data_IF_647609157697
#
_entry.id   IF_647609157697
#
_cell.length_a   1.000
_cell.length_b   1.000
_cell.length_c   1.000
_cell.angle_alpha   90.00
_cell.angle_beta   90.00
_cell.angle_gamma   90.00
#
_symmetry.space_group_name_H-M   'P 1'
#
loop_
_entity.id
_entity.type
_entity.pdbx_description
1 polymer ?
#
# COMPACT_ATOMS: atom_id res chain seq x y z
N UNK A 1 -73.93 166.49 -25.30
CA UNK A 1 -74.87 165.21 -24.87
C UNK A 1 -74.95 163.99 -24.64
N UNK A 2 -74.71 163.61 -23.55
CA UNK A 2 -74.94 161.91 -23.38
C UNK A 2 -74.48 160.67 -24.17
N UNK A 3 -74.07 159.93 -23.71
CA UNK A 3 -74.50 159.06 -21.74
C UNK A 3 -73.91 157.81 -21.96
N UNK A 4 -72.39 157.72 -20.97
CA UNK A 4 -72.91 156.16 -19.94
C UNK A 4 -74.36 155.23 -20.46
N UNK A 5 -74.13 153.83 -19.62
CA UNK A 5 -72.87 153.21 -18.95
C UNK A 5 -73.09 152.10 -19.03
N UNK A 6 -73.07 150.69 -18.49
CA UNK A 6 -72.07 149.57 -18.43
C UNK A 6 -72.54 148.54 -17.89
N UNK A 7 -72.04 147.32 -16.74
CA UNK A 7 -70.90 146.66 -16.39
C UNK A 7 -71.24 145.35 -17.14
N UNK A 8 -69.78 144.22 -15.90
CA UNK A 8 -69.59 143.04 -15.51
C UNK A 8 -69.43 142.23 -16.13
N UNK A 9 -69.11 140.97 -15.24
CA UNK A 9 -67.57 140.20 -15.37
C UNK A 9 -67.95 138.65 -15.69
N UNK A 10 -67.01 138.16 -16.21
CA UNK A 10 -66.43 137.12 -15.68
C UNK A 10 -65.54 135.59 -15.94
N UNK A 11 -64.51 134.88 -15.90
CA UNK A 11 -64.00 133.75 -16.05
C UNK A 11 -63.32 133.53 -17.24
N UNK A 12 -62.05 132.84 -17.41
CA UNK A 12 -61.17 132.47 -18.15
C UNK A 12 -61.51 131.08 -18.98
N UNK A 13 -60.94 131.06 -19.89
CA UNK A 13 -60.55 129.91 -20.20
C UNK A 13 -58.95 129.83 -20.85
N UNK A 14 -58.76 129.24 -20.66
CA UNK A 14 -57.62 128.24 -20.53
C UNK A 14 -56.81 128.02 -22.59
N UNK A 15 -56.93 128.94 -23.07
CA UNK A 15 -56.47 128.78 -24.20
C UNK A 15 -55.22 129.24 -25.09
N UNK A 16 -54.03 129.35 -23.33
CA UNK A 16 -52.63 129.10 -23.58
C UNK A 16 -52.20 127.66 -22.92
N UNK A 17 -53.34 126.76 -22.73
CA UNK A 17 -52.82 125.69 -22.37
C UNK A 17 -52.76 125.04 -23.10
N UNK A 18 -53.64 125.14 -24.76
CA UNK A 18 -53.54 124.31 -25.99
C UNK A 18 -52.50 123.81 -26.59
N UNK A 19 -51.63 124.85 -26.62
CA UNK A 19 -50.23 125.04 -27.04
C UNK A 19 -48.88 124.12 -26.20
N UNK A 20 -49.36 124.67 -24.89
CA UNK A 20 -48.62 123.99 -23.99
C UNK A 20 -48.68 122.64 -23.55
N UNK A 21 -49.93 121.65 -23.79
CA UNK A 21 -50.40 120.61 -23.63
C UNK A 21 -50.33 119.63 -24.91
N UNK A 22 -50.31 120.41 -26.38
CA UNK A 22 -49.59 119.62 -27.59
C UNK A 22 -48.27 119.68 -27.84
N UNK A 23 -47.20 120.50 -26.81
CA UNK A 23 -46.03 120.49 -26.71
C UNK A 23 -45.46 119.29 -25.19
N UNK A 24 -46.45 119.50 -24.58
CA UNK A 24 -46.61 118.24 -23.37
C UNK A 24 -46.79 116.89 -24.02
N UNK A 25 -47.65 117.07 -24.72
CA UNK A 25 -48.02 115.70 -25.47
C UNK A 25 -47.00 114.90 -26.25
N UNK A 26 -46.38 116.24 -27.28
CA UNK A 26 -45.70 115.69 -27.73
C UNK A 26 -44.13 115.35 -27.40
N UNK A 27 -43.78 115.84 -26.14
CA UNK A 27 -42.82 115.70 -25.38
C UNK A 27 -42.63 114.59 -24.50
N UNK A 28 -44.21 114.09 -23.95
CA UNK A 28 -44.03 112.57 -23.60
C UNK A 28 -44.79 111.65 -24.80
N UNK A 29 -45.00 111.59 -25.45
CA UNK A 29 -45.11 110.96 -26.79
C UNK A 29 -43.71 110.32 -27.32
N UNK A 30 -42.30 111.58 -27.05
CA UNK A 30 -40.99 111.53 -27.68
C UNK A 30 -40.34 110.81 -26.62
N UNK A 31 -40.54 110.93 -25.34
CA UNK A 31 -39.93 110.59 -24.52
C UNK A 31 -40.39 108.54 -24.08
N UNK A 32 -41.99 108.76 -24.21
CA UNK A 32 -42.24 107.04 -24.64
C UNK A 32 -41.65 106.90 -25.79
N UNK A 33 -41.89 107.14 -26.80
CA UNK A 33 -41.24 106.53 -27.83
C UNK A 33 -39.65 105.71 -27.67
N UNK A 34 -38.82 107.10 -27.14
CA UNK A 34 -37.88 106.64 -26.28
C UNK A 34 -37.17 105.30 -25.75
N UNK A 35 -38.33 105.69 -24.82
CA UNK A 35 -38.32 104.69 -23.69
C UNK A 35 -38.72 103.35 -24.15
N UNK A 36 -39.21 103.52 -25.14
CA UNK A 36 -39.90 101.94 -25.48
C UNK A 36 -38.65 101.58 -26.50
N UNK A 37 -38.14 102.44 -26.90
CA UNK A 37 -37.16 101.79 -28.06
C UNK A 37 -35.56 101.00 -27.03
N UNK A 38 -35.76 102.33 -26.18
CA UNK A 38 -34.60 101.46 -24.58
C UNK A 38 -35.15 100.68 -23.92
N UNK A 39 -36.20 100.32 -24.17
CA UNK A 39 -36.60 99.19 -23.37
C UNK A 39 -36.80 97.81 -24.67
N UNK A 40 -36.28 97.94 -25.76
CA UNK A 40 -36.43 97.06 -26.87
C UNK A 40 -35.44 96.69 -27.09
N UNK A 41 -34.26 97.71 -26.90
CA UNK A 41 -32.83 97.46 -27.09
C UNK A 41 -32.42 96.83 -25.51
N UNK A 42 -32.98 96.90 -24.58
CA UNK A 42 -32.56 96.13 -23.36
C UNK A 42 -33.20 94.50 -23.91
N UNK A 43 -33.67 94.60 -24.54
CA UNK A 43 -35.13 93.20 -24.40
C UNK A 43 -34.26 92.47 -25.64
N UNK A 44 -33.92 93.02 -26.43
CA UNK A 44 -32.84 92.29 -27.62
C UNK A 44 -31.10 92.10 -26.99
N UNK A 45 -30.87 92.88 -26.56
CA UNK A 45 -29.38 92.51 -25.50
C UNK A 45 -30.03 91.49 -24.26
N UNK A 46 -30.81 91.60 -23.89
CA UNK A 46 -31.11 90.21 -22.80
C UNK A 46 -31.40 88.86 -23.92
N UNK A 47 -32.18 88.84 -24.21
CA UNK A 47 -32.14 87.80 -25.42
C UNK A 47 -31.03 87.28 -26.41
N UNK A 48 -30.69 88.33 -26.79
CA UNK A 48 -28.85 87.96 -26.92
C UNK A 48 -27.84 87.38 -26.03
N UNK A 49 -28.27 87.83 -24.62
CA UNK A 49 -27.45 87.28 -23.45
C UNK A 49 -28.07 86.02 -23.35
N UNK A 50 -29.35 85.49 -23.34
CA UNK A 50 -30.00 84.69 -22.92
C UNK A 50 -29.21 83.08 -24.47
N UNK A 51 -29.99 83.85 -25.28
CA UNK A 51 -29.02 82.86 -26.56
C UNK A 51 -27.83 82.53 -26.36
N UNK A 52 -26.76 83.30 -26.30
CA UNK A 52 -25.14 83.09 -26.25
C UNK A 52 -24.86 82.14 -24.97
N UNK A 53 -25.83 82.56 -23.21
CA UNK A 53 -25.48 81.74 -22.11
C UNK A 53 -26.08 80.63 -22.92
N UNK A 54 -27.34 79.65 -23.75
CA UNK A 54 -28.05 78.63 -24.07
C UNK A 54 -26.49 78.02 -24.78
N UNK A 55 -26.53 78.82 -26.23
CA UNK A 55 -25.06 78.24 -26.60
C UNK A 55 -24.17 77.74 -26.04
N UNK A 56 -23.25 78.71 -25.14
CA UNK A 56 -22.28 78.04 -24.11
C UNK A 56 -22.85 76.58 -22.95
N UNK A 57 -24.03 76.52 -22.97
CA UNK A 57 -24.13 75.72 -22.05
C UNK A 57 -24.54 74.68 -22.58
N UNK A 58 -24.83 74.48 -23.90
CA UNK A 58 -24.74 73.67 -25.19
C UNK A 58 -23.52 72.99 -25.66
N UNK A 59 -22.84 74.10 -25.80
CA UNK A 59 -21.01 73.46 -26.07
C UNK A 59 -20.57 72.94 -25.00
N UNK A 60 -20.51 73.36 -23.62
CA UNK A 60 -19.63 72.70 -22.43
C UNK A 60 -20.83 71.53 -22.61
N UNK A 61 -22.33 71.04 -22.94
CA UNK A 61 -22.57 69.58 -22.60
C UNK A 61 -22.21 68.79 -23.73
N UNK A 62 -22.09 69.09 -24.59
CA UNK A 62 -21.18 68.28 -26.19
C UNK A 62 -19.66 68.19 -25.58
N UNK A 63 -18.94 69.19 -25.01
CA UNK A 63 -17.70 68.83 -24.41
C UNK A 63 -17.59 68.00 -23.23
N UNK A 64 -18.29 68.55 -22.18
CA UNK A 64 -18.67 67.19 -21.21
C UNK A 64 -18.70 66.07 -21.90
N UNK A 65 -20.04 65.67 -22.97
CA UNK A 65 -20.00 64.57 -23.30
C UNK A 65 -19.35 63.62 -24.03
N UNK A 66 -18.27 64.77 -24.71
CA UNK A 66 -17.16 63.99 -25.71
C UNK A 66 -16.07 63.63 -24.19
N UNK A 67 -16.15 64.11 -23.45
CA UNK A 67 -15.14 63.71 -22.51
C UNK A 67 -15.46 62.46 -21.62
N UNK A 68 -16.87 62.53 -21.36
CA UNK A 68 -17.63 61.32 -20.76
C UNK A 68 -16.90 59.94 -21.98
N UNK A 69 -17.58 59.98 -23.05
CA UNK A 69 -17.45 59.11 -24.48
C UNK A 69 -15.89 58.60 -24.24
N UNK A 70 -14.85 59.73 -24.35
CA UNK A 70 -13.36 59.16 -24.48
C UNK A 70 -13.58 58.63 -22.94
N UNK A 71 -13.68 58.82 -21.55
CA UNK A 71 -13.44 58.38 -20.70
C UNK A 71 -13.92 56.70 -20.40
N UNK A 72 -15.67 56.79 -21.15
CA UNK A 72 -16.11 55.53 -21.16
C UNK A 72 -15.05 54.61 -22.36
N UNK A 73 -14.48 55.20 -23.61
CA UNK A 73 -13.87 54.33 -24.22
C UNK A 73 -12.52 53.92 -23.71
N UNK A 74 -11.81 54.84 -22.78
CA UNK A 74 -10.59 54.54 -22.11
C UNK A 74 -10.90 53.40 -21.24
N UNK A 75 -12.34 52.91 -20.57
CA UNK A 75 -12.57 52.38 -19.42
C UNK A 75 -13.32 50.98 -20.18
N UNK A 76 -13.89 50.99 -21.16
CA UNK A 76 -13.72 49.81 -22.19
C UNK A 76 -12.48 49.17 -22.83
N UNK A 77 -11.53 50.10 -23.17
CA UNK A 77 -10.42 49.47 -23.60
C UNK A 77 -9.18 49.04 -22.44
N UNK A 78 -9.67 49.56 -20.85
CA UNK A 78 -8.70 49.03 -19.91
C UNK A 78 -9.51 47.70 -19.67
N UNK A 79 -10.79 47.45 -19.40
CA UNK A 79 -11.51 46.21 -19.03
C UNK A 79 -11.32 44.86 -20.22
N UNK A 80 -11.14 45.79 -21.35
CA UNK A 80 -10.66 44.81 -22.41
C UNK A 80 -9.38 44.11 -22.19
N UNK A 81 -8.37 45.03 -21.90
CA UNK A 81 -6.96 44.52 -21.70
C UNK A 81 -6.95 43.58 -20.61
N UNK A 82 -7.87 43.92 -19.15
CA UNK A 82 -7.86 43.50 -18.02
C UNK A 82 -8.41 41.89 -18.58
N UNK A 83 -9.47 41.66 -19.45
CA UNK A 83 -10.01 40.63 -19.48
C UNK A 83 -9.02 39.91 -20.24
N UNK A 84 -8.25 39.86 -21.59
CA UNK A 84 -7.41 39.75 -22.19
C UNK A 84 -6.59 38.97 -20.92
N UNK A 85 -5.56 39.68 -19.77
CA UNK A 85 -4.60 39.19 -18.68
C UNK A 85 -5.24 37.95 -17.93
N UNK A 86 -6.52 38.22 -17.52
CA UNK A 86 -7.79 36.93 -16.85
C UNK A 86 -7.37 35.79 -17.75
N UNK A 87 -7.61 35.84 -19.32
CA UNK A 87 -8.11 34.93 -20.20
C UNK A 87 -6.19 34.01 -19.85
N UNK A 88 -5.30 34.99 -20.65
CA UNK A 88 -4.51 34.07 -20.91
C UNK A 88 -3.45 33.60 -19.59
N UNK A 89 -4.05 34.54 -17.77
CA UNK A 89 -3.87 33.55 -16.85
C UNK A 89 -4.38 32.57 -16.49
N UNK A 90 -5.93 32.42 -16.92
CA UNK A 90 -6.93 30.97 -17.04
C UNK A 90 -6.23 30.02 -17.73
N UNK A 91 -5.71 30.36 -19.17
CA UNK A 91 -4.27 29.49 -20.02
C UNK A 91 -3.76 28.82 -19.33
N UNK A 92 -2.76 29.90 -18.93
CA UNK A 92 -1.87 29.40 -17.89
C UNK A 92 -2.15 28.19 -16.50
N UNK A 93 -3.15 28.91 -15.88
CA UNK A 93 -3.85 27.86 -14.91
C UNK A 93 -3.63 26.51 -15.35
N UNK A 94 -4.49 26.27 -16.38
CA UNK A 94 -4.86 25.34 -17.11
C UNK A 94 -3.32 23.97 -17.67
N UNK A 95 -2.97 24.97 -18.60
CA UNK A 95 -1.81 24.00 -18.50
C UNK A 95 -0.93 23.82 -17.90
N UNK A 96 -0.80 24.90 -16.77
CA UNK A 96 -0.25 23.98 -15.60
C UNK A 96 -0.99 23.40 -14.33
N UNK A 97 -1.97 22.92 -14.69
CA UNK A 97 -3.13 22.09 -14.33
C UNK A 97 -2.79 20.57 -14.47
N UNK A 98 -3.00 20.24 -15.91
CA UNK A 98 -2.61 19.32 -17.27
C UNK A 98 -1.29 19.17 -16.73
N UNK A 99 -0.36 19.55 -16.40
CA UNK A 99 0.84 19.16 -15.91
C UNK A 99 1.08 18.93 -14.23
N UNK A 100 0.93 19.38 -13.62
CA UNK A 100 0.23 18.84 -12.58
C UNK A 100 -0.33 17.70 -12.45
N UNK A 101 -1.59 17.37 -12.96
CA UNK A 101 -2.21 16.17 -13.19
C UNK A 101 -1.33 14.89 -13.95
N UNK A 102 -0.40 15.59 -14.76
CA UNK A 102 0.47 14.38 -15.40
C UNK A 102 1.56 14.28 -14.26
N UNK A 103 2.28 14.79 -13.36
CA UNK A 103 3.24 14.62 -12.83
C UNK A 103 2.37 13.67 -11.20
N UNK A 104 1.22 14.03 -11.08
CA UNK A 104 0.47 13.02 -10.34
C UNK A 104 0.20 11.63 -10.42
N UNK A 105 -0.14 11.88 -11.89
CA UNK A 105 -0.26 10.20 -12.15
C UNK A 105 1.06 9.33 -12.60
N UNK A 106 1.99 10.35 -13.06
CA UNK A 106 3.72 9.85 -13.07
C UNK A 106 3.86 9.32 -11.84
N UNK A 107 3.99 9.99 -10.91
CA UNK A 107 3.72 9.98 -9.07
C UNK A 107 3.89 8.90 -8.49
N UNK A 108 2.23 8.76 -8.96
CA UNK A 108 1.47 7.60 -8.38
C UNK A 108 1.91 5.94 -9.16
N UNK A 109 2.40 6.35 -10.69
CA UNK A 109 2.70 5.43 -11.18
C UNK A 109 4.38 4.73 -10.68
N UNK A 110 5.15 5.41 -10.17
CA UNK A 110 6.20 5.59 -10.18
C UNK A 110 6.02 4.74 -8.39
N UNK A 111 5.52 5.19 -7.63
CA UNK A 111 5.09 4.59 -6.70
C UNK A 111 3.91 3.76 -6.48
N UNK A 112 3.66 2.59 -7.19
CA UNK A 112 3.09 1.55 -7.77
C UNK A 112 4.35 0.73 -7.89
N UNK A 113 4.95 1.63 -8.47
CA UNK A 113 6.18 0.33 -9.54
C UNK A 113 7.36 0.24 -8.28
N UNK A 114 7.33 0.98 -7.49
CA UNK A 114 8.50 0.91 -5.90
C UNK A 114 7.98 -0.02 -5.32
N UNK A 115 6.78 0.09 -5.25
CA UNK A 115 6.41 -0.65 -4.34
C UNK A 115 5.97 -2.50 -4.47
N UNK A 116 5.78 -2.29 -5.95
CA UNK A 116 5.91 -3.99 -6.48
C UNK A 116 7.32 -4.50 -6.84
N UNK A 117 8.22 -3.39 -6.60
CA UNK A 117 9.51 -3.71 -6.43
C UNK A 117 10.31 -4.42 -4.86
N UNK A 118 9.74 -3.68 -4.02
CA UNK A 118 9.77 -4.09 -2.64
C UNK A 118 9.23 -5.38 -2.81
N UNK A 119 8.02 -5.92 -2.74
CA UNK A 119 6.94 -7.05 -2.82
C UNK A 119 7.97 -7.99 -3.46
N UNK A 120 8.58 -8.05 -4.77
CA UNK A 120 9.22 -8.96 -5.42
C UNK A 120 10.46 -9.20 -4.49
N UNK A 121 11.41 -8.04 -3.86
CA UNK A 121 12.22 -8.67 -3.35
C UNK A 121 11.98 -9.12 -1.90
N UNK A 122 11.20 -8.73 -0.99
CA UNK A 122 10.47 -9.24 0.04
C UNK A 122 10.16 -10.79 -0.26
N UNK A 123 10.05 -11.09 -1.27
CA UNK A 123 9.02 -13.06 -1.85
C UNK A 123 10.37 -13.32 -2.03
N UNK A 124 11.64 -12.72 -2.99
CA UNK A 124 12.96 -13.06 -3.01
C UNK A 124 13.70 -13.80 -2.03
N UNK A 125 13.69 -12.55 -0.75
CA UNK A 125 14.32 -13.09 0.32
C UNK A 125 13.52 -13.91 1.09
N UNK A 126 12.54 -14.07 1.42
CA UNK A 126 11.67 -15.20 2.36
C UNK A 126 12.20 -16.86 1.06
N UNK A 127 11.92 -16.43 0.41
CA UNK A 127 12.29 -17.87 -0.66
C UNK A 127 13.78 -18.38 -0.33
N UNK A 128 14.70 -17.25 -1.06
CA UNK A 128 16.16 -17.32 -0.31
C UNK A 128 16.11 -18.50 0.99
N UNK A 129 15.87 -17.94 1.98
CA UNK A 129 15.71 -18.05 3.69
C UNK A 129 15.10 -19.54 3.99
N UNK A 130 14.13 -19.84 2.98
CA UNK A 130 13.25 -21.24 2.72
C UNK A 130 14.11 -22.22 2.21
N UNK A 131 14.80 -21.90 1.00
CA UNK A 131 15.58 -22.86 0.67
C UNK A 131 16.96 -23.42 1.52
N UNK A 132 17.60 -21.67 2.13
CA UNK A 132 18.86 -22.28 2.80
C UNK A 132 18.41 -23.05 4.16
N UNK A 133 17.46 -23.05 4.85
CA UNK A 133 16.44 -23.97 5.97
C UNK A 133 16.28 -25.32 5.63
N UNK A 134 15.71 -25.50 3.93
CA UNK A 134 15.71 -26.71 3.89
C UNK A 134 17.42 -27.45 3.39
N UNK A 135 17.95 -26.55 3.27
CA UNK A 135 19.42 -27.23 2.34
C UNK A 135 19.74 -27.62 3.51
N UNK A 136 19.78 -26.93 4.51
CA UNK A 136 21.22 -27.40 6.04
C UNK A 136 20.60 -28.12 6.83
N UNK A 137 19.06 -27.45 7.66
CA UNK A 137 18.42 -28.12 8.53
C UNK A 137 17.58 -28.68 7.68
N UNK A 138 17.06 -29.13 6.78
CA UNK A 138 15.74 -29.92 6.52
C UNK A 138 14.76 -29.40 7.47
N UNK A 139 14.35 -27.84 7.83
CA UNK A 139 13.21 -27.34 8.53
C UNK A 139 12.18 -27.21 7.36
N UNK A 140 11.43 -28.47 6.94
CA UNK A 140 10.47 -28.37 6.06
C UNK A 140 9.09 -27.23 6.65
N UNK A 141 8.78 -27.30 7.97
CA UNK A 141 7.56 -26.46 8.95
C UNK A 141 8.27 -24.98 8.55
N UNK A 142 9.37 -24.82 9.12
CA UNK A 142 10.20 -23.20 8.77
C UNK A 142 10.11 -22.77 7.43
N UNK A 143 10.26 -23.57 6.75
CA UNK A 143 10.47 -23.27 5.08
C UNK A 143 8.48 -22.75 4.77
N UNK A 144 8.02 -23.76 5.62
CA UNK A 144 6.45 -23.72 5.05
C UNK A 144 5.92 -22.33 5.68
N UNK A 145 6.28 -22.03 6.65
CA UNK A 145 5.43 -20.70 6.89
C UNK A 145 6.49 -19.34 6.39
N UNK A 146 7.93 -19.45 5.89
CA UNK A 146 8.47 -18.49 4.74
C UNK A 146 7.47 -18.23 3.95
N UNK A 147 7.43 -19.86 2.82
CA UNK A 147 6.04 -19.89 1.75
C UNK A 147 5.20 -19.18 1.75
N UNK A 148 4.35 -19.46 2.74
CA UNK A 148 3.31 -18.89 3.26
C UNK A 148 3.21 -17.06 3.22
N UNK A 149 4.15 -16.55 4.08
CA UNK A 149 4.78 -15.26 3.92
C UNK A 149 5.32 -14.87 2.33
N UNK A 150 6.07 -15.34 1.70
CA UNK A 150 6.36 -14.77 0.28
C UNK A 150 5.04 -14.87 -0.55
N UNK A 151 3.86 -16.11 -0.27
CA UNK A 151 2.41 -15.38 -0.87
C UNK A 151 1.96 -14.62 -0.44
N UNK A 152 1.88 -14.09 0.53
CA UNK A 152 1.30 -13.04 1.10
C UNK A 152 1.89 -11.72 0.54
N UNK A 153 3.57 -11.41 0.60
CA UNK A 153 3.98 -10.62 -0.40
C UNK A 153 3.73 -10.52 -1.85
N UNK A 154 3.63 -11.64 -2.67
CA UNK A 154 3.41 -11.55 -3.82
C UNK A 154 1.46 -11.80 -4.27
N UNK A 155 0.51 -11.96 -3.39
CA UNK A 155 -0.22 -11.39 -3.61
C UNK A 155 -1.09 -9.93 -4.10
N UNK A 156 -0.48 -9.25 -3.65
CA UNK A 156 -0.40 -7.56 -3.82
C UNK A 156 -0.35 -7.12 -5.46
N UNK A 157 0.69 -8.14 -5.96
CA UNK A 157 1.03 -8.17 -7.54
C UNK A 157 0.22 -7.98 -8.55
N UNK A 158 0.44 -7.49 -9.51
CA UNK A 158 -0.52 -7.48 -10.58
C UNK A 158 -1.07 -9.02 -11.27
N UNK A 159 -1.85 -9.20 -11.50
CA UNK A 159 -2.15 -9.92 -12.91
C UNK A 159 -1.21 -10.62 -14.04
N UNK A 160 -0.50 -9.61 -14.86
CA UNK A 160 0.40 -9.62 -15.75
C UNK A 160 1.76 -10.65 -15.22
N UNK A 161 1.91 -9.63 -14.39
CA UNK A 161 3.72 -10.83 -13.44
C UNK A 161 2.97 -11.29 -12.39
N UNK A 162 2.51 -11.66 -11.35
CA UNK A 162 1.95 -11.97 -10.24
C UNK A 162 1.42 -13.34 -10.64
N UNK A 163 0.55 -13.98 -11.73
CA UNK A 163 -0.17 -14.78 -11.91
C UNK A 163 0.45 -16.31 -12.17
N UNK A 164 1.50 -16.26 -12.35
CA UNK A 164 2.58 -17.05 -13.23
C UNK A 164 3.62 -17.60 -11.81
N UNK A 165 3.77 -16.71 -11.23
CA UNK A 165 4.33 -16.68 -9.85
C UNK A 165 3.96 -17.29 -8.97
N UNK A 166 2.16 -16.91 -9.02
CA UNK A 166 1.22 -17.34 -7.62
C UNK A 166 1.38 -19.16 -8.11
N UNK A 167 0.73 -19.26 -9.39
CA UNK A 167 0.83 -20.68 -9.56
C UNK A 167 1.64 -21.56 -9.59
N UNK A 168 2.93 -21.11 -9.82
CA UNK A 168 4.36 -21.46 -8.96
C UNK A 168 4.57 -21.94 -7.71
N UNK A 169 4.49 -21.18 -7.09
CA UNK A 169 4.63 -20.79 -5.71
C UNK A 169 3.13 -22.00 -5.10
N UNK A 170 2.14 -22.08 -5.59
CA UNK A 170 0.96 -22.53 -4.89
C UNK A 170 1.69 -24.37 -5.19
N UNK A 171 1.96 -24.57 -6.47
CA UNK A 171 2.77 -26.02 -6.86
C UNK A 171 3.82 -26.99 -5.77
N UNK A 172 4.72 -25.39 -5.31
CA UNK A 172 5.63 -25.54 -4.62
C UNK A 172 5.61 -25.61 -2.78
N UNK A 173 4.20 -24.98 -2.56
CA UNK A 173 3.95 -25.29 -1.15
C UNK A 173 3.07 -26.40 -1.61
N UNK A 174 2.08 -27.09 -2.50
CA UNK A 174 1.78 -28.72 -2.57
C UNK A 174 2.61 -29.58 -2.39
N UNK A 175 3.90 -29.46 -2.88
CA UNK A 175 5.20 -30.63 -2.63
C UNK A 175 6.17 -30.38 -1.61
N UNK A 176 5.59 -28.87 -1.07
CA UNK A 176 6.08 -28.95 0.36
C UNK A 176 5.10 -29.71 1.54
N UNK A 177 3.91 -29.45 1.22
CA UNK A 177 3.15 -30.05 1.76
C UNK A 177 3.01 -31.41 1.70
N UNK A 178 3.24 -32.20 0.53
CA UNK A 178 3.04 -33.48 0.57
C UNK A 178 4.79 -34.02 1.59
N UNK A 179 5.74 -33.60 2.20
CA UNK A 179 7.08 -34.14 2.81
C UNK A 179 6.23 -34.46 3.85
N UNK A 180 5.14 -33.63 4.66
CA UNK A 180 4.60 -33.41 6.18
C UNK A 180 5.45 -33.15 7.01
N UNK A 181 5.93 -33.40 7.95
CA UNK A 181 6.78 -33.23 9.00
C UNK A 181 8.46 -33.17 8.75
N UNK A 182 8.55 -33.76 7.70
CA UNK A 182 10.43 -33.49 7.13
C UNK A 182 11.03 -35.16 7.13
N UNK A 183 11.81 -35.86 6.62
CA UNK A 183 12.35 -36.77 6.59
C UNK A 183 13.34 -36.71 7.71
N UNK A 184 13.93 -35.69 8.64
CA UNK A 184 14.66 -35.93 9.64
C UNK A 184 14.12 -35.92 10.53
N UNK A 185 12.78 -35.15 10.66
CA UNK A 185 11.92 -35.29 11.62
C UNK A 185 11.36 -36.75 12.48
N UNK A 186 10.91 -37.42 10.70
CA UNK A 186 10.09 -38.62 10.55
C UNK A 186 11.17 -39.80 11.23
N UNK A 187 12.33 -39.28 10.96
CA UNK A 187 13.41 -40.95 11.38
C UNK A 187 14.05 -40.53 12.77
N UNK A 188 13.85 -39.18 13.59
CA UNK A 188 13.69 -39.07 15.25
C UNK A 188 12.39 -40.00 15.67
N UNK A 189 11.58 -39.78 15.02
CA UNK A 189 10.02 -40.37 15.70
C UNK A 189 10.48 -42.17 15.35
N UNK A 190 10.83 -42.19 14.41
CA UNK A 190 11.17 -44.16 14.14
C UNK A 190 12.40 -44.17 15.12
N UNK A 191 13.24 -43.74 15.10
CA UNK A 191 14.14 -44.25 16.49
C UNK A 191 14.02 -43.84 17.53
N UNK A 192 12.80 -42.98 18.36
CA UNK A 192 12.06 -42.79 19.37
C UNK A 192 11.52 -44.34 19.66
N UNK A 193 10.64 -44.19 18.50
CA UNK A 193 9.78 -45.80 18.74
C UNK A 193 10.75 -47.19 19.06
N UNK A 194 11.73 -46.86 17.99
CA UNK A 194 12.27 -48.38 18.46
C UNK A 194 13.45 -48.17 19.46
N UNK A 195 13.65 -47.37 20.13
CA UNK A 195 14.37 -47.38 21.24
C UNK A 195 13.04 -47.51 22.43
N UNK A 196 12.03 -47.32 22.36
CA UNK A 196 10.66 -47.36 23.02
C UNK A 196 10.84 -48.80 23.47
N UNK A 197 10.59 -49.56 21.93
CA UNK A 197 10.08 -51.13 21.62
C UNK A 197 11.38 -51.79 22.60
N UNK A 198 12.72 -51.52 22.36
CA UNK A 198 13.93 -52.55 22.90
C UNK A 198 13.90 -52.20 24.18
N UNK A 199 13.39 -51.17 25.02
CA UNK A 199 13.19 -51.29 26.58
C UNK A 199 12.10 -52.33 27.09
N UNK A 200 11.01 -52.15 25.83
CA UNK A 200 9.73 -53.13 26.40
C UNK A 200 10.19 -54.72 26.02
N UNK A 201 11.72 -55.04 25.25
CA UNK A 201 11.74 -56.70 25.18
C UNK A 201 12.26 -57.14 26.67
N UNK A 202 11.50 -58.31 26.31
CA UNK A 202 11.76 -59.54 27.58
C UNK A 202 13.06 -59.99 28.30
N UNK A 203 13.86 -59.82 29.13
CA UNK A 203 15.03 -60.10 29.39
C UNK A 203 15.01 -61.86 29.16
N UNK A 204 14.37 -62.36 29.52
CA UNK A 204 14.21 -63.79 29.55
C UNK A 204 12.90 -64.59 28.24
N UNK A 205 13.26 -65.21 27.66
CA UNK A 205 12.12 -66.18 26.84
C UNK A 205 11.49 -67.08 27.42
N UNK A 206 10.78 -67.72 27.73
CA UNK A 206 10.17 -68.17 28.46
C UNK A 206 10.60 -69.89 27.70
N UNK A 207 10.83 -71.24 27.82
CA UNK A 207 10.95 -72.43 27.39
C UNK A 207 10.17 -72.76 26.48
N UNK A 208 10.52 -73.27 25.42
CA UNK A 208 9.12 -73.45 24.27
C UNK A 208 8.84 -75.04 24.56
N UNK A 209 7.14 -75.03 24.44
CA UNK A 209 6.70 -76.37 24.61
C UNK A 209 7.52 -77.61 24.33
N UNK A 210 8.11 -77.18 23.23
CA UNK A 210 8.50 -78.45 22.31
C UNK A 210 9.92 -78.87 22.88
N UNK A 211 10.99 -78.11 24.14
CA UNK A 211 11.88 -78.18 24.72
C UNK A 211 11.29 -78.57 26.09
N UNK A 212 10.33 -78.17 26.48
CA UNK A 212 9.86 -78.71 27.66
C UNK A 212 9.16 -80.10 27.91
N UNK A 213 8.82 -80.35 26.66
CA UNK A 213 8.79 -81.96 26.48
C UNK A 213 9.58 -83.08 26.39
N UNK A 214 11.03 -82.40 26.13
CA UNK A 214 11.74 -83.07 25.46
C UNK A 214 13.14 -82.98 26.85
N UNK A 215 12.71 -82.69 28.20
CA UNK A 215 13.36 -82.99 29.21
C UNK A 215 13.63 -83.88 29.62
N UNK A 216 14.41 -84.52 30.08
CA UNK A 216 14.36 -86.12 30.90
C UNK A 216 13.99 -86.02 32.43
N UNK A 217 13.11 -87.10 32.62
CA UNK A 217 12.58 -86.76 34.05
C UNK A 217 13.55 -86.61 35.36
N UNK A 218 14.78 -87.40 34.95
CA UNK A 218 16.13 -87.01 36.13
C UNK A 218 16.43 -85.83 36.20
N UNK A 219 16.06 -84.79 34.98
CA UNK A 219 16.78 -83.31 35.30
C UNK A 219 14.91 -82.57 35.23
N UNK A 220 13.77 -82.97 35.86
CA UNK A 220 12.65 -81.77 36.77
C UNK A 220 13.11 -82.45 38.09
N UNK A 221 13.62 -83.49 38.21
CA UNK A 221 13.89 -84.20 39.76
C UNK A 221 15.20 -83.52 40.38
N UNK A 222 16.10 -83.04 39.43
CA UNK A 222 17.19 -82.46 40.07
C UNK A 222 16.79 -80.59 39.87
N UNK A 223 15.98 -80.43 39.10
CA UNK A 223 15.87 -78.74 38.96
C UNK A 223 16.01 -78.52 40.03
N UNK A 224 15.42 -78.37 41.21
CA UNK A 224 15.72 -77.64 42.99
C UNK A 224 16.48 -77.62 43.05
N UNK A 225 18.34 -78.27 42.72
CA UNK A 225 19.42 -78.04 43.52
C UNK A 225 20.25 -77.86 41.96
N UNK A 226 20.32 -77.94 40.78
CA UNK A 226 20.94 -77.96 39.98
C UNK A 226 20.21 -77.14 38.66
N UNK A 227 20.45 -76.18 38.60
CA UNK A 227 19.74 -75.37 36.93
C UNK A 227 20.97 -75.66 35.48
N UNK A 228 20.91 -76.51 35.26
CA UNK A 228 21.51 -76.86 33.66
C UNK A 228 21.18 -75.80 32.77
N UNK A 229 21.62 -74.94 32.72
CA UNK A 229 21.42 -73.47 31.41
C UNK A 229 22.72 -74.05 30.51
N UNK A 230 22.28 -74.96 29.32
CA UNK A 230 22.59 -75.15 27.96
C UNK A 230 23.11 -73.52 27.66
N UNK A 231 24.70 -73.56 27.37
CA UNK A 231 26.14 -73.11 27.15
C UNK A 231 25.99 -72.51 25.76
N UNK A 232 25.66 -71.94 25.31
CA UNK A 232 24.68 -71.00 24.05
C UNK A 232 26.09 -69.29 24.00
N UNK A 233 27.00 -70.57 23.49
CA UNK A 233 28.78 -69.90 23.59
C UNK A 233 28.48 -68.42 24.10
N UNK A 234 27.83 -68.08 25.21
CA UNK A 234 27.97 -66.32 26.10
C UNK A 234 26.46 -67.40 27.24
N UNK A 235 26.96 -67.18 28.06
CA UNK A 235 25.83 -67.45 29.32
C UNK A 235 25.36 -66.25 29.24
N UNK A 236 23.92 -66.65 30.16
CA UNK A 236 23.16 -65.23 30.48
C UNK A 236 23.88 -63.77 31.05
N UNK A 237 24.16 -62.72 30.57
CA UNK A 237 24.48 -61.93 31.36
C UNK A 237 24.42 -61.39 32.31
N UNK A 238 25.59 -61.34 32.89
CA UNK A 238 25.82 -60.69 34.28
C UNK A 238 25.07 -59.77 34.74
N UNK A 239 24.98 -59.64 36.11
CA UNK A 239 23.70 -57.90 36.01
C UNK A 239 25.00 -56.91 35.58
N UNK A 240 25.94 -56.86 36.04
CA UNK A 240 27.10 -55.93 35.58
C UNK A 240 27.01 -55.54 34.23
N UNK A 241 27.31 -57.08 33.31
CA UNK A 241 27.51 -56.76 31.78
C UNK A 241 26.01 -56.02 31.06
N UNK A 242 24.94 -56.30 31.87
CA UNK A 242 23.50 -56.04 31.78
C UNK A 242 23.03 -54.01 31.66
N UNK A 243 23.98 -54.16 32.82
CA UNK A 243 23.82 -52.38 33.03
C UNK A 243 24.77 -51.82 31.93
N UNK A 244 25.85 -52.71 31.47
CA UNK A 244 26.88 -52.04 30.43
C UNK A 244 26.40 -51.81 28.88
N UNK A 245 25.71 -53.25 29.07
CA UNK A 245 25.19 -52.98 27.35
C UNK A 245 23.78 -51.91 27.17
N UNK A 246 23.12 -51.64 28.41
CA UNK A 246 21.86 -50.66 28.15
C UNK A 246 23.23 -49.42 28.36
N UNK A 247 24.00 -48.83 28.86
CA UNK A 247 24.32 -47.44 29.15
C UNK A 247 24.91 -47.66 27.40
N UNK A 248 25.54 -48.47 27.03
CA UNK A 248 26.10 -48.75 25.82
C UNK A 248 25.32 -48.20 24.55
N UNK A 249 23.80 -49.20 24.64
CA UNK A 249 22.64 -48.47 23.92
C UNK A 249 22.31 -47.55 23.87
N UNK A 250 22.23 -47.02 24.95
CA UNK A 250 21.39 -45.26 25.52
C UNK A 250 22.66 -44.08 24.50
N UNK A 251 24.21 -44.56 24.94
CA UNK A 251 25.20 -43.77 24.09
C UNK A 251 24.70 -43.72 22.54
N UNK A 252 24.47 -44.90 21.97
CA UNK A 252 24.66 -45.73 20.34
C UNK A 252 23.61 -44.78 20.47
N UNK A 253 22.47 -44.60 20.95
CA UNK A 253 20.80 -43.90 20.25
C UNK A 253 21.17 -42.52 20.67
N UNK A 254 21.79 -41.92 21.40
CA UNK A 254 22.27 -40.65 21.34
C UNK A 254 23.07 -39.68 20.36
N UNK A 255 24.03 -41.28 20.08
CA UNK A 255 24.91 -40.79 18.29
C UNK A 255 24.51 -40.97 17.53
N UNK A 256 23.04 -41.91 17.50
CA UNK A 256 22.41 -41.99 16.22
C UNK A 256 21.63 -40.69 16.16
N UNK A 257 21.02 -40.41 17.08
CA UNK A 257 19.77 -39.40 17.39
C UNK A 257 20.78 -37.84 16.69
N UNK A 258 21.76 -37.73 17.47
CA UNK A 258 23.05 -36.47 16.68
C UNK A 258 23.24 -36.49 15.49
N UNK A 259 23.78 -37.86 14.78
CA UNK A 259 23.78 -37.75 13.43
C UNK A 259 22.51 -37.44 12.32
N UNK A 260 21.75 -38.03 12.31
CA UNK A 260 20.35 -37.47 12.24
C UNK A 260 20.01 -36.35 12.00
N UNK A 261 20.23 -35.68 13.16
CA UNK A 261 20.04 -34.08 13.50
C UNK A 261 20.57 -33.08 12.60
N UNK A 262 22.32 -34.08 12.36
CA UNK A 262 22.97 -33.04 11.32
C UNK A 262 22.70 -33.73 9.89
N UNK A 263 21.80 -34.83 9.52
CA UNK A 263 22.04 -35.01 8.53
C UNK A 263 22.92 -36.10 7.44
N UNK A 264 23.57 -36.17 8.38
CA UNK A 264 25.14 -37.44 8.46
C UNK A 264 25.05 -38.82 8.34
N UNK A 265 24.59 -39.03 7.01
CA UNK A 265 24.37 -40.51 6.83
C UNK A 265 24.86 -41.88 7.03
N UNK A 266 26.16 -41.08 6.98
CA UNK A 266 27.24 -41.96 7.71
C UNK A 266 27.31 -42.46 8.76
N UNK A 267 27.75 -41.34 9.48
CA UNK A 267 27.47 -41.56 11.10
C UNK A 267 25.86 -42.18 11.48
N UNK A 268 25.11 -41.71 11.04
CA UNK A 268 23.74 -42.42 11.50
C UNK A 268 23.73 -44.12 11.51
N UNK A 269 24.44 -44.49 10.26
CA UNK A 269 24.72 -45.91 9.74
C UNK A 269 25.36 -46.67 11.00
N UNK A 270 26.90 -45.97 10.97
CA UNK A 270 27.45 -46.57 12.11
C UNK A 270 26.70 -47.04 13.00
N UNK A 271 26.10 -45.63 13.88
CA UNK A 271 25.59 -45.88 15.40
C UNK A 271 24.78 -46.77 14.82
N UNK A 272 23.41 -46.70 14.56
CA UNK A 272 22.55 -47.96 13.86
C UNK A 272 22.89 -49.39 14.01
N UNK A 273 24.45 -49.26 13.28
CA UNK A 273 24.87 -50.93 12.98
C UNK A 273 25.09 -51.06 14.54
N UNK A 274 25.72 -50.74 15.58
CA UNK A 274 26.21 -50.56 17.15
C UNK A 274 24.85 -50.87 17.86
N UNK A 275 24.18 -50.03 17.90
CA UNK A 275 22.78 -50.31 18.48
C UNK A 275 22.23 -51.74 17.88
N UNK A 276 22.38 -52.29 16.92
CA UNK A 276 21.82 -53.44 16.39
C UNK A 276 22.56 -55.02 16.90
N UNK A 277 24.23 -54.61 17.27
CA UNK A 277 24.76 -55.40 17.96
C UNK A 277 24.93 -55.63 19.35
N UNK A 278 24.58 -54.52 19.87
CA UNK A 278 24.85 -54.21 20.95
C UNK A 278 23.04 -55.14 21.86
N UNK A 279 21.63 -54.99 20.49
CA UNK A 279 20.83 -55.34 20.90
C UNK A 279 20.77 -57.03 21.08
N UNK A 280 21.71 -57.40 20.16
CA UNK A 280 21.61 -58.95 19.64
C UNK A 280 21.90 -59.75 21.02
N UNK A 281 23.00 -59.01 21.41
CA UNK A 281 23.95 -58.89 22.48
C UNK A 281 23.30 -59.44 24.01
N UNK A 282 22.43 -58.18 24.06
CA UNK A 282 21.35 -57.73 25.42
C UNK A 282 20.48 -58.43 25.39
N UNK A 283 19.52 -58.98 24.24
CA UNK A 283 18.56 -59.71 23.91
C UNK A 283 18.62 -60.95 23.62
N UNK A 284 17.52 -62.24 24.31
CA UNK A 284 17.67 -63.44 23.45
C UNK A 284 17.00 -63.03 22.05
N UNK A 285 16.71 -63.82 21.21
CA UNK A 285 16.93 -63.97 19.44
C UNK A 285 14.79 -63.81 20.21
N UNK A 286 14.44 -63.58 19.29
CA UNK A 286 12.69 -62.96 19.81
C UNK A 286 12.46 -62.32 18.45
N UNK A 287 10.83 -62.71 18.01
CA UNK A 287 10.29 -62.25 17.05
C UNK A 287 10.06 -60.64 17.10
N UNK A 288 10.41 -60.21 18.42
CA UNK A 288 9.79 -58.55 18.77
C UNK A 288 11.52 -58.03 18.22
N UNK A 289 12.29 -58.85 18.67
CA UNK A 289 14.15 -58.12 18.30
C UNK A 289 14.23 -58.14 16.66
N UNK A 290 13.58 -59.24 16.25
CA UNK A 290 13.81 -59.02 14.67
C UNK A 290 12.68 -58.16 14.26
N UNK A 291 11.89 -58.13 14.32
CA UNK A 291 11.36 -56.54 13.92
C UNK A 291 11.87 -55.59 14.47
N UNK A 292 12.69 -55.64 15.16
CA UNK A 292 13.16 -53.78 15.59
C UNK A 292 14.63 -53.94 15.07
N UNK A 293 15.35 -55.08 14.46
CA UNK A 293 16.00 -55.13 13.62
C UNK A 293 16.18 -55.00 12.12
N UNK A 294 14.84 -54.76 11.48
CA UNK A 294 14.53 -54.66 10.26
C UNK A 294 14.11 -53.13 10.40
N UNK A 295 13.39 -52.68 11.45
CA UNK A 295 12.92 -51.55 11.58
C UNK A 295 14.82 -50.64 11.50
N UNK A 296 15.42 -50.92 12.23
CA UNK A 296 17.19 -49.94 11.90
C UNK A 296 17.62 -50.66 10.72
N UNK A 297 17.44 -51.68 9.97
CA UNK A 297 17.84 -51.22 8.52
C UNK A 297 17.22 -50.97 7.48
N UNK A 298 15.61 -50.40 7.90
CA UNK A 298 14.14 -49.61 7.07
C UNK A 298 15.11 -47.88 7.77
N UNK A 299 15.43 -47.96 8.83
CA UNK A 299 15.70 -46.40 9.18
C UNK A 299 17.34 -45.95 8.50
N UNK A 300 17.89 -47.04 7.99
CA UNK A 300 19.22 -46.58 7.58
C UNK A 300 19.21 -46.26 6.12
N UNK A 301 17.95 -46.95 5.36
CA UNK A 301 17.61 -46.44 3.87
C UNK A 301 16.72 -45.12 3.93
N UNK A 302 16.09 -45.10 4.99
CA UNK A 302 15.31 -43.50 5.10
C UNK A 302 16.17 -42.59 4.54
N UNK A 303 15.68 -41.76 4.04
CA UNK A 303 15.97 -40.20 3.36
C UNK A 303 16.24 -39.43 4.61
N UNK A 304 17.77 -38.72 4.83
CA UNK A 304 17.72 -37.76 5.91
C UNK A 304 17.26 -35.99 5.68
N UNK A 305 16.85 -35.98 3.79
CA UNK A 305 16.94 -34.91 3.26
C UNK A 305 15.57 -34.61 2.42
N UNK A 306 15.16 -33.74 2.27
CA UNK A 306 13.80 -33.35 1.02
C UNK A 306 14.36 -33.37 -0.11
N UNK A 307 14.24 -34.48 -0.67
CA UNK A 307 15.02 -34.22 -2.49
C UNK A 307 13.33 -33.98 -3.20
N UNK A 308 13.22 -32.80 -3.71
CA UNK A 308 12.29 -32.32 -4.62
C UNK A 308 12.77 -31.22 -5.90
N UNK A 309 12.67 -31.32 -7.10
CA UNK A 309 12.82 -31.21 -8.43
C UNK A 309 11.90 -30.01 -8.31
N UNK A 310 10.30 -29.87 -7.84
CA UNK A 310 9.69 -28.87 -8.01
C UNK A 310 10.53 -27.70 -7.26
N UNK A 311 10.60 -27.49 -5.81
CA UNK A 311 11.18 -26.00 -4.76
C UNK A 311 12.35 -25.71 -6.13
N UNK A 312 11.54 -24.31 -5.32
CA UNK A 312 12.84 -23.08 -6.09
C UNK A 312 12.45 -22.64 -7.23
N UNK A 313 11.84 -23.28 -8.20
CA UNK A 313 11.54 -22.81 -9.41
C UNK A 313 10.67 -21.53 -9.07
N UNK A 314 9.83 -20.39 -8.46
CA UNK A 314 9.10 -19.47 -8.20
C UNK A 314 10.62 -18.93 -7.94
N UNK A 315 11.41 -18.57 -7.46
CA UNK A 315 12.94 -18.74 -6.86
C UNK A 315 13.43 -17.78 -8.17
N UNK A 316 13.71 -19.05 -8.73
CA UNK A 316 14.29 -18.80 -10.13
C UNK A 316 13.78 -17.97 -10.90
N UNK A 317 12.59 -17.96 -11.34
CA UNK A 317 11.57 -16.93 -12.19
C UNK A 317 12.07 -15.58 -11.62
N UNK A 318 11.96 -15.01 -10.20
CA UNK A 318 12.04 -14.25 -9.61
C UNK A 318 13.62 -13.52 -10.77
N UNK A 319 14.18 -14.60 -10.15
CA UNK A 319 15.57 -13.47 -10.16
C UNK A 319 15.44 -13.91 -11.68
N UNK A 320 15.56 -14.28 -12.76
CA UNK A 320 15.34 -14.26 -13.99
C UNK A 320 14.75 -12.96 -14.24
N UNK A 321 13.44 -12.66 -13.73
CA UNK A 321 12.70 -11.12 -13.64
C UNK A 321 13.57 -9.54 -13.54
N UNK A 322 14.20 -10.45 -12.27
CA UNK A 322 15.56 -9.04 -12.07
C UNK A 322 16.65 -9.11 -12.90
N UNK A 323 17.33 -9.98 -13.67
CA UNK A 323 18.19 -10.00 -14.22
C UNK A 323 17.97 -9.16 -16.12
N UNK A 324 16.38 -9.02 -15.87
CA UNK A 324 15.93 -8.63 -17.22
C UNK A 324 15.81 -7.18 -17.12
N UNK A 325 15.98 -6.56 -15.92
CA UNK A 325 15.72 -4.99 -15.93
C UNK A 325 17.07 -4.63 -15.60
#
# INVERSE_FOLDING_TARGET
MNDTPPPAPSRRPARWLLPLAVVVVLGAAGYAGWHYWQQQQRDRAAQAQSTDVQLKGLEATVEALRRDQRATSQRLQDAAATNRVLRDEMLGLSQRSALLEENLTRLTESANQGRQAVQRDEAELLLTQAAQRLAFADDVEGARRLYAQAATALADLPDNEGLNLRQALVQERDALDALGTGPRVQALHRLNAVAQALQGLPSELPPSPAEAAAKPWWQSALAPFVDITPTRLNGPLTQAERAAADDALQLELTLARAAIERGDRSGRDAALNRVAHWAQRRWPDSPGLRAQHAELQALRKAPLQAESSVLGSTLQQLRSQTDRR
#
